data_IF_975881766768
#
_entry.id   IF_975881766768
#
_cell.length_a   1.000
_cell.length_b   1.000
_cell.length_c   1.000
_cell.angle_alpha   90.00
_cell.angle_beta   90.00
_cell.angle_gamma   90.00
#
_symmetry.space_group_name_H-M   'P 1'
#
loop_
_entity.id
_entity.type
_entity.pdbx_description
1 polymer ?
#
# COMPACT_ATOMS: atom_id res chain seq x y z
N UNK A 1 -8.88 11.61 -7.25
CA UNK A 1 -9.57 12.64 -5.95
C UNK A 1 -7.83 12.95 -5.40
N UNK A 2 -8.09 14.38 -4.84
CA UNK A 2 -6.60 15.10 -4.73
C UNK A 2 -6.23 14.25 -3.21
N UNK A 3 -5.06 13.61 -2.78
CA UNK A 3 -4.71 13.12 -1.52
C UNK A 3 -4.37 13.97 -0.60
N UNK A 4 -5.04 14.05 0.94
CA UNK A 4 -4.69 14.96 2.44
C UNK A 4 -3.37 14.80 2.48
N UNK A 5 -3.19 16.27 3.01
CA UNK A 5 -1.89 16.33 3.22
C UNK A 5 -1.11 15.63 4.36
N UNK A 6 -0.47 14.97 4.30
CA UNK A 6 -0.09 13.82 5.33
C UNK A 6 0.87 14.79 5.74
N UNK A 7 0.81 14.35 7.27
CA UNK A 7 1.37 15.26 8.36
C UNK A 7 2.94 15.35 8.39
N UNK A 8 3.41 14.42 7.83
CA UNK A 8 5.15 13.44 7.96
C UNK A 8 5.66 14.25 5.91
N UNK A 9 4.96 14.65 5.38
CA UNK A 9 5.03 14.76 3.89
C UNK A 9 5.39 13.83 3.33
N UNK A 10 5.36 12.32 3.29
CA UNK A 10 5.52 11.10 2.65
C UNK A 10 5.17 9.89 3.09
N UNK A 11 4.73 8.92 3.05
CA UNK A 11 3.93 8.08 3.11
C UNK A 11 4.89 6.81 2.68
N UNK A 12 5.48 5.55 3.92
CA UNK A 12 5.87 4.46 3.26
C UNK A 12 5.39 3.20 3.72
N UNK A 13 4.40 2.53 2.52
CA UNK A 13 4.00 0.60 2.96
C UNK A 13 5.33 -0.16 2.53
N UNK A 14 5.63 -0.76 3.90
CA UNK A 14 6.24 -1.97 3.82
C UNK A 14 5.30 -3.21 4.48
N UNK A 15 5.68 -4.04 3.27
CA UNK A 15 4.69 -5.54 3.16
C UNK A 15 5.54 -6.62 3.62
N UNK A 16 5.11 -7.72 4.56
CA UNK A 16 6.32 -8.53 5.17
C UNK A 16 5.61 -9.77 4.24
N UNK A 17 6.87 -10.57 4.13
CA UNK A 17 6.16 -12.01 3.81
C UNK A 17 5.41 -12.83 4.67
N UNK A 18 4.98 -13.85 4.28
CA UNK A 18 4.49 -15.06 5.41
C UNK A 18 2.67 -15.07 4.81
N UNK A 19 2.84 -15.73 3.59
CA UNK A 19 1.54 -16.49 2.75
C UNK A 19 0.28 -15.75 3.34
N UNK A 20 -0.46 -16.25 4.28
CA UNK A 20 -1.87 -16.11 4.98
C UNK A 20 -1.88 -14.36 5.17
N UNK A 21 -0.49 -13.79 5.35
CA UNK A 21 -0.73 -12.08 5.65
C UNK A 21 -1.39 -11.89 4.51
N UNK A 22 -0.39 -11.89 3.17
CA UNK A 22 -0.58 -11.36 2.21
C UNK A 22 -2.48 -11.09 1.65
N UNK A 23 -3.66 -11.71 2.15
CA UNK A 23 -5.25 -11.20 2.18
C UNK A 23 -5.22 -10.19 3.02
N UNK A 24 -4.69 -9.68 4.25
CA UNK A 24 -4.89 -8.87 5.16
C UNK A 24 -4.03 -8.00 4.66
N UNK A 25 -2.97 -7.52 4.23
CA UNK A 25 -2.38 -6.44 3.01
C UNK A 25 -3.25 -6.04 2.01
N UNK A 26 -4.31 -6.28 1.56
CA UNK A 26 -4.87 -5.75 0.65
C UNK A 26 -6.11 -5.40 1.14
N UNK A 27 -6.39 -5.45 2.65
CA UNK A 27 -7.60 -4.64 3.21
C UNK A 27 -6.77 -3.46 3.97
N UNK A 28 -5.48 -3.33 4.40
CA UNK A 28 -4.86 -2.60 4.51
C UNK A 28 -4.85 -1.34 3.62
N UNK A 29 -4.15 -1.94 2.41
CA UNK A 29 -4.38 -0.94 1.10
C UNK A 29 -5.43 0.03 1.06
N UNK A 30 -6.79 -0.89 0.88
CA UNK A 30 -8.13 -0.33 1.01
C UNK A 30 -8.14 0.31 1.88
N UNK A 31 -8.17 0.19 3.40
CA UNK A 31 -8.62 1.61 4.58
C UNK A 31 -7.78 2.75 4.08
N UNK A 32 -6.27 2.52 3.54
CA UNK A 32 -5.61 3.94 3.38
C UNK A 32 -6.06 4.24 2.07
N UNK A 33 -6.74 3.83 0.95
CA UNK A 33 -6.95 4.65 0.23
C UNK A 33 -8.51 5.11 0.26
N UNK A 34 -9.34 4.68 1.21
CA UNK A 34 -10.53 4.57 1.38
C UNK A 34 -10.48 6.21 2.95
N UNK A 35 -9.19 6.18 3.38
CA UNK A 35 -8.55 7.78 4.09
C UNK A 35 -8.10 8.26 2.83
N UNK A 36 -7.79 8.23 2.23
CA UNK A 36 -6.87 9.30 0.96
C UNK A 36 -5.44 9.53 1.58
N UNK A 37 -4.86 8.09 1.83
CA UNK A 37 -3.81 8.05 2.37
C UNK A 37 -2.73 7.21 1.63
N UNK A 38 -2.38 7.74 0.32
CA UNK A 38 -1.68 7.55 -0.76
C UNK A 38 0.03 7.34 -0.22
N UNK A 39 0.66 5.80 -0.26
CA UNK A 39 2.06 5.52 0.09
C UNK A 39 2.62 6.02 -1.46
N UNK A 40 3.74 6.87 -1.07
CA UNK A 40 4.64 7.96 -1.97
C UNK A 40 5.92 6.66 -2.03
N UNK A 41 5.93 5.34 -1.44
CA UNK A 41 6.59 4.09 -1.30
C UNK A 41 6.43 2.83 -1.12
N UNK A 42 6.05 1.94 -1.72
CA UNK A 42 6.04 0.56 -1.56
C UNK A 42 7.23 -0.61 -1.76
N UNK A 43 7.30 -1.25 -0.64
CA UNK A 43 7.75 -2.14 -0.61
C UNK A 43 7.79 -3.60 0.12
N UNK A 44 8.25 -4.72 -0.06
CA UNK A 44 8.01 -5.71 0.40
C UNK A 44 8.41 -7.44 -0.20
N UNK A 45 8.48 -8.07 0.79
CA UNK A 45 9.29 -9.89 0.49
C UNK A 45 8.42 -10.34 0.71
N UNK A 46 8.34 -11.35 -0.55
CA UNK A 46 7.57 -12.55 -1.01
C UNK A 46 6.62 -11.77 -1.18
N UNK A 47 5.43 -12.85 -0.70
CA UNK A 47 3.94 -12.10 -0.30
C UNK A 47 3.85 -11.05 -0.64
N UNK A 48 4.33 -9.76 0.37
CA UNK A 48 4.04 -8.82 0.26
C UNK A 48 5.14 -7.74 -1.02
N UNK A 49 5.89 -8.22 -1.94
CA UNK A 49 6.51 -7.57 -2.93
C UNK A 49 5.53 -8.28 -3.96
N UNK A 50 4.57 -9.24 -4.05
CA UNK A 50 4.00 -9.07 -4.83
C UNK A 50 2.74 -8.11 -4.65
N UNK A 51 1.95 -8.47 -3.70
CA UNK A 51 1.17 -7.10 -3.71
C UNK A 51 1.95 -5.68 -3.54
N UNK A 52 3.00 -5.27 -3.21
CA UNK A 52 3.59 -4.18 -3.30
C UNK A 52 3.22 -4.04 -4.99
N UNK A 53 3.83 -4.83 -5.89
CA UNK A 53 3.67 -4.22 -7.16
C UNK A 53 2.90 -4.49 -7.79
N UNK A 54 1.28 -5.00 -7.24
CA UNK A 54 0.28 -4.71 -7.62
C UNK A 54 -0.11 -4.07 -7.43
N UNK A 55 -0.12 -3.12 -6.37
CA UNK A 55 -0.55 -2.27 -5.84
C UNK A 55 -0.06 -1.03 -7.01
N UNK A 56 1.37 -0.76 -6.67
CA UNK A 56 2.66 0.01 -7.89
C UNK A 56 2.15 0.32 -9.32
N UNK A 57 2.18 -1.05 -9.52
CA UNK A 57 1.71 -1.33 -11.12
C UNK A 57 0.40 -1.14 -12.01
N UNK A 58 -0.48 -0.59 -10.76
CA UNK A 58 -1.65 -0.18 -11.69
C UNK A 58 -2.22 0.84 -11.32
N UNK A 59 -2.88 1.87 -12.70
CA UNK A 59 -3.17 3.23 -12.56
C UNK A 59 -4.10 3.60 -11.11
N UNK A 60 -4.37 4.89 -10.29
CA UNK A 60 -5.16 4.95 -9.57
C UNK A 60 -6.48 4.93 -10.25
N UNK A 61 -7.55 5.23 -9.29
CA UNK A 61 -8.82 5.09 -9.58
C UNK A 61 -9.08 6.26 -9.48
#
# INVERSE_FOLDING_TARGET
MDPVPCPFGRIALVLQGGGALGSYQAGVYQALHEAKLEPDFLTGVSIGAVNAALIAGNPPE
#
